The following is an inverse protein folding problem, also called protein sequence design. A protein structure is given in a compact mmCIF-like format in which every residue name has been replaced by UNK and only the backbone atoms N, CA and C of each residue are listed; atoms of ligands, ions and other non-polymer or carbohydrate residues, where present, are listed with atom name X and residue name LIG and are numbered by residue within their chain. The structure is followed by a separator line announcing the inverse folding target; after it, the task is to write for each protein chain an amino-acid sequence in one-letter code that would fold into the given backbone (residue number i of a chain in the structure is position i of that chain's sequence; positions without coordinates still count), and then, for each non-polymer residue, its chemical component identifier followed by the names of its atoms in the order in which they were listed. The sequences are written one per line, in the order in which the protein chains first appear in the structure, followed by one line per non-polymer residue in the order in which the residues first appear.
data_IF_671550178103
#
_entry.id   IF_671550178103
#
_cell.length_a   1.000
_cell.length_b   1.000
_cell.length_c   1.000
_cell.angle_alpha   90.00
_cell.angle_beta   90.00
_cell.angle_gamma   90.00
#
_symmetry.space_group_name_H-M   'P 1'
#
loop_
_entity.id
_entity.type
_entity.pdbx_description
1 polymer ?
#
# COMPACT_ATOMS: atom_id res chain seq x y z
N UNK A 1 2.38 -2.14 -19.28
CA UNK A 1 1.34 -0.97 -18.73
C UNK A 1 1.72 0.65 -18.41
N UNK A 2 1.36 1.33 -19.69
CA UNK A 2 1.89 3.15 -19.34
C UNK A 2 0.69 3.88 -19.08
N UNK A 3 -0.48 3.47 -18.72
CA UNK A 3 -1.52 4.45 -18.70
C UNK A 3 -1.97 4.46 -17.39
N UNK A 4 -2.58 5.38 -16.95
CA UNK A 4 -3.48 5.49 -15.90
C UNK A 4 -4.77 5.31 -15.70
N UNK A 5 -5.51 4.50 -14.74
CA UNK A 5 -6.87 4.90 -15.19
C UNK A 5 -7.41 6.11 -14.26
N UNK A 6 -8.04 6.68 -14.95
CA UNK A 6 -8.19 7.84 -14.72
C UNK A 6 -10.10 7.50 -14.59
N UNK A 7 -10.43 8.95 -13.81
CA UNK A 7 -12.40 8.47 -13.27
C UNK A 7 -12.61 10.08 -14.22
N UNK A 8 -13.62 10.00 -15.51
CA UNK A 8 -14.33 10.57 -16.14
C UNK A 8 -15.35 11.03 -15.69
N UNK A 9 -15.71 12.18 -15.84
CA UNK A 9 -17.00 13.64 -15.42
C UNK A 9 -18.06 12.69 -14.92
N UNK A 10 -18.41 11.58 -15.49
CA UNK A 10 -19.76 10.82 -15.32
C UNK A 10 -19.24 9.58 -14.19
N UNK A 11 -18.44 9.94 -13.04
CA UNK A 11 -17.70 8.94 -12.35
C UNK A 11 -17.38 7.86 -12.90
N UNK A 12 -17.03 7.57 -13.97
CA UNK A 12 -16.49 5.65 -14.27
C UNK A 12 -15.05 5.44 -14.54
N UNK A 13 -14.65 4.99 -14.05
CA UNK A 13 -12.85 4.55 -14.28
C UNK A 13 -13.01 3.87 -15.96
N UNK A 14 -12.22 4.80 -16.31
CA UNK A 14 -11.53 4.83 -17.65
C UNK A 14 -10.09 4.09 -17.99
N UNK A 15 -9.41 3.59 -18.71
CA UNK A 15 -8.02 2.94 -19.39
C UNK A 15 -8.07 2.94 -20.32
N UNK A 16 -7.29 4.08 -21.03
CA UNK A 16 -7.06 4.45 -22.50
C UNK A 16 -8.26 4.48 -23.21
N UNK A 17 -9.07 5.66 -22.93
CA UNK A 17 -10.31 6.00 -23.34
C UNK A 17 -11.82 4.74 -23.34
N UNK A 18 -11.61 3.78 -23.22
CA UNK A 18 -12.07 2.63 -22.54
C UNK A 18 -12.86 2.68 -20.83
N UNK A 19 -14.09 2.31 -21.13
CA UNK A 19 -14.49 2.03 -19.63
C UNK A 19 -13.32 0.67 -19.08
N UNK A 20 -12.77 0.92 -17.55
CA UNK A 20 -12.62 0.27 -17.01
C UNK A 20 -13.00 -0.42 -15.75
N UNK A 21 -13.27 -2.06 -16.13
CA UNK A 21 -13.89 -2.71 -14.56
C UNK A 21 -13.08 -3.34 -13.45
N UNK A 22 -13.00 -2.81 -12.60
CA UNK A 22 -12.08 -3.38 -11.38
C UNK A 22 -12.60 -4.73 -11.06
N UNK A 23 -11.58 -5.94 -11.46
CA UNK A 23 -12.29 -6.79 -11.07
C UNK A 23 -10.87 -7.78 -10.04
N UNK A 24 -11.24 -7.42 -8.80
CA UNK A 24 -10.19 -7.25 -7.63
C UNK A 24 -9.87 -8.71 -6.76
N UNK A 25 -8.89 -8.43 -5.97
CA UNK A 25 -8.40 -9.47 -5.36
C UNK A 25 -8.02 -8.74 -4.00
N UNK A 26 -7.74 -9.26 -2.82
CA UNK A 26 -6.96 -8.52 -1.79
C UNK A 26 -5.55 -10.30 -1.81
N UNK A 27 -4.49 -9.20 -1.57
CA UNK A 27 -3.20 -10.06 -2.04
C UNK A 27 -2.50 -10.29 -0.71
N UNK A 28 -2.21 -11.44 0.27
CA UNK A 28 -1.43 -11.34 1.06
C UNK A 28 -0.29 -12.26 1.42
N UNK A 29 0.00 -12.60 0.30
CA UNK A 29 1.42 -13.46 -0.32
C UNK A 29 0.64 -14.67 -0.13
N UNK A 30 1.55 -16.01 -0.65
CA UNK A 30 1.11 -17.17 -0.60
C UNK A 30 1.16 -18.10 0.62
N UNK A 31 2.17 -17.56 1.67
CA UNK A 31 2.62 -18.41 2.89
C UNK A 31 0.75 -18.25 3.44
N UNK A 32 0.78 -19.66 3.80
CA UNK A 32 -0.54 -19.89 4.63
C UNK A 32 -0.53 -19.09 6.11
N UNK A 33 -1.56 -18.27 6.58
CA UNK A 33 -1.31 -17.17 7.71
C UNK A 33 -0.50 -16.28 7.47
N UNK A 34 -0.31 -15.60 6.62
CA UNK A 34 0.78 -14.27 6.41
C UNK A 34 -0.21 -13.15 6.42
N UNK A 35 -1.84 -12.92 6.65
CA UNK A 35 -2.62 -12.23 7.45
C UNK A 35 -2.04 -11.37 7.92
N UNK A 36 -1.62 -10.09 7.61
CA UNK A 36 -0.60 -8.83 8.15
C UNK A 36 0.93 -8.89 7.97
N UNK A 37 1.37 -10.13 7.91
CA UNK A 37 3.03 -10.12 7.92
C UNK A 37 3.31 -10.72 6.43
N UNK A 38 2.67 -10.91 5.31
CA UNK A 38 3.07 -11.42 4.35
C UNK A 38 4.34 -10.98 3.58
N UNK A 39 4.73 -9.69 4.48
CA UNK A 39 5.85 -8.70 3.24
C UNK A 39 7.31 -8.49 4.36
N UNK A 40 6.94 -9.15 5.71
CA UNK A 40 7.98 -8.89 6.54
C UNK A 40 9.06 -10.25 6.72
N UNK A 41 10.32 -9.86 7.16
CA UNK A 41 11.86 -10.57 6.85
C UNK A 41 11.55 -12.01 7.39
N UNK A 42 10.82 -12.95 7.55
CA UNK A 42 10.60 -13.76 8.10
C UNK A 42 9.77 -14.83 6.97
N UNK A 43 8.53 -14.01 6.73
CA UNK A 43 7.27 -14.74 5.29
C UNK A 43 8.19 -13.99 4.16
N UNK A 44 8.59 -13.38 3.58
CA UNK A 44 9.40 -12.29 2.36
C UNK A 44 10.44 -13.48 1.24
N UNK A 45 10.87 -14.58 2.53
CA UNK A 45 12.01 -15.58 1.17
C UNK A 45 11.10 -16.38 0.70
N UNK A 46 9.78 -16.80 1.39
CA UNK A 46 8.99 -17.60 1.47
C UNK A 46 7.52 -17.43 0.03
N UNK A 47 7.16 -15.86 -0.12
CA UNK A 47 6.65 -15.31 -0.69
C UNK A 47 7.05 -14.61 -1.89
N UNK A 48 8.55 -14.08 -2.30
CA UNK A 48 8.88 -13.53 -3.03
C UNK A 48 9.25 -14.51 -4.15
N UNK A 49 9.57 -15.64 -4.04
CA UNK A 49 9.78 -16.60 -5.28
C UNK A 49 8.45 -16.90 -5.92
N UNK A 50 6.86 -16.68 -5.08
CA UNK A 50 5.78 -17.20 -5.64
C UNK A 50 5.44 -15.89 -6.05
N UNK A 51 5.30 -14.67 -6.30
CA UNK A 51 4.53 -13.76 -6.80
C UNK A 51 4.57 -13.79 -8.25
N UNK A 52 5.26 -14.37 -9.33
CA UNK A 52 5.10 -14.39 -10.46
C UNK A 52 3.95 -15.36 -10.84
N UNK A 53 3.91 -16.76 -10.15
CA UNK A 53 3.21 -17.70 -10.07
C UNK A 53 1.69 -16.90 -9.95
N UNK A 54 1.63 -16.01 -8.68
CA UNK A 54 0.47 -16.20 -7.85
C UNK A 54 -0.12 -14.50 -8.98
N UNK A 55 0.53 -13.97 -9.32
CA UNK A 55 0.21 -12.70 -10.45
C UNK A 55 0.05 -13.25 -11.97
N UNK A 56 0.16 -14.49 -12.39
CA UNK A 56 0.27 -14.94 -13.62
C UNK A 56 -1.05 -16.12 -13.69
N UNK A 57 -1.52 -16.26 -12.46
CA UNK A 57 -2.89 -17.52 -11.75
C UNK A 57 -3.77 -16.22 -12.20
N UNK A 58 -3.98 -14.82 -11.07
CA UNK A 58 -4.73 -13.85 -11.41
C UNK A 58 -4.91 -13.38 -12.59
N UNK A 59 -4.42 -13.52 -13.33
CA UNK A 59 -4.40 -12.47 -14.41
C UNK A 59 -4.93 -13.93 -15.54
N UNK A 60 -5.15 -15.32 -15.15
CA UNK A 60 -5.58 -16.36 -16.03
C UNK A 60 -7.36 -16.33 -15.75
N UNK A 61 -7.25 -15.76 -14.21
CA UNK A 61 -9.06 -16.33 -14.00
C UNK A 61 -9.52 -14.65 -14.59
N UNK A 62 -9.10 -13.92 -15.22
CA UNK A 62 -9.30 -12.18 -15.55
C UNK A 62 -9.55 -11.42 -14.07
N UNK A 63 -8.48 -11.65 -13.40
CA UNK A 63 -8.23 -10.52 -12.09
C UNK A 63 -7.27 -9.48 -13.04
N UNK A 64 -7.72 -8.56 -12.30
CA UNK A 64 -6.73 -7.04 -13.13
C UNK A 64 -6.11 -6.02 -12.38
N UNK A 65 -6.57 -6.30 -10.93
CA UNK A 65 -6.36 -5.81 -9.80
C UNK A 65 -6.01 -6.32 -8.39
N UNK A 66 -5.21 -6.17 -7.35
CA UNK A 66 -4.84 -6.48 -6.23
C UNK A 66 -4.83 -5.08 -5.41
N UNK A 67 -5.41 -5.63 -4.10
CA UNK A 67 -5.11 -4.57 -2.89
C UNK A 67 -4.07 -5.51 -1.88
N UNK A 68 -3.12 -4.14 -2.00
CA UNK A 68 -1.95 -4.97 -0.62
C UNK A 68 -2.14 -4.09 0.66
N UNK A 69 -2.43 -4.99 1.66
CA UNK A 69 -1.99 -4.58 2.60
C UNK A 69 -0.35 -4.75 3.40
N UNK A 70 -0.34 -3.74 4.03
CA UNK A 70 1.39 -3.60 3.85
C UNK A 70 1.06 -2.97 5.36
N UNK A 71 2.64 -2.87 5.93
CA UNK A 71 2.83 -2.59 7.21
C UNK A 71 3.75 -1.09 7.77
N UNK A 72 3.59 0.01 8.03
CA UNK A 72 4.37 0.71 7.96
C UNK A 72 5.63 0.47 9.06
N UNK A 73 5.71 -0.23 9.11
CA UNK A 73 7.03 -1.07 10.45
C UNK A 73 8.24 -1.25 9.33
N UNK A 74 7.69 -1.87 7.75
CA UNK A 74 8.45 -2.20 6.71
C UNK A 74 8.98 -0.69 5.83
N UNK A 75 8.39 0.12 5.95
CA UNK A 75 9.10 1.38 5.61
C UNK A 75 9.34 2.57 6.15
N UNK A 76 9.41 2.66 7.73
CA UNK A 76 9.57 3.79 8.64
C UNK A 76 9.99 3.46 9.93
N UNK A 77 11.16 3.70 10.46
CA UNK A 77 11.58 3.14 11.58
C UNK A 77 12.28 4.51 11.72
N UNK A 78 11.87 4.85 13.18
CA UNK A 78 12.29 6.12 13.95
C UNK A 78 12.44 7.73 12.69
N UNK A 79 11.40 7.61 12.19
CA UNK A 79 11.18 8.79 11.22
C UNK A 79 11.95 8.71 9.84
N UNK A 80 13.02 7.20 9.48
CA UNK A 80 13.90 7.23 8.71
C UNK A 80 12.70 6.11 7.94
N UNK A 81 13.16 6.54 6.42
CA UNK A 81 12.86 5.27 5.53
C UNK A 81 13.58 3.65 5.45
N UNK A 82 12.99 2.54 5.72
CA UNK A 82 13.61 1.64 5.34
C UNK A 82 13.75 1.16 4.26
N UNK A 83 14.64 0.97 3.70
CA UNK A 83 14.80 0.84 2.09
C UNK A 83 14.46 -0.32 1.85
N UNK A 84 14.67 -1.57 2.61
CA UNK A 84 14.03 -2.52 2.06
C UNK A 84 12.74 -3.02 1.81
N UNK A 85 12.16 -2.38 2.48
CA UNK A 85 10.56 -2.63 2.60
C UNK A 85 10.28 -2.11 0.94
N UNK A 86 11.31 -0.95 0.44
CA UNK A 86 10.29 -0.12 -0.88
C UNK A 86 10.86 -1.17 -1.73
N UNK A 87 12.25 -1.45 -1.83
CA UNK A 87 13.25 -2.99 -2.69
C UNK A 87 12.02 -3.21 -2.71
N UNK A 88 12.04 -4.27 -1.85
CA UNK A 88 10.44 -5.60 -1.97
C UNK A 88 9.41 -5.07 -2.82
N UNK A 89 8.83 -3.86 -2.60
CA UNK A 89 7.44 -3.38 -3.31
C UNK A 89 7.58 -3.11 -4.95
N UNK A 90 8.77 -2.54 -4.93
CA UNK A 90 9.11 -2.62 -6.45
C UNK A 90 9.09 -3.77 -6.93
N UNK A 91 9.41 -4.91 -6.29
CA UNK A 91 9.87 -6.27 -6.95
C UNK A 91 7.95 -6.96 -7.51
N UNK A 92 7.32 -6.52 -5.80
CA UNK A 92 6.24 -6.78 -6.58
C UNK A 92 5.24 -5.93 -7.66
N UNK A 93 5.49 -4.51 -7.51
CA UNK A 93 4.72 -3.67 -9.03
C UNK A 93 5.53 -4.35 -10.08
N UNK A 94 6.96 -4.51 -9.87
CA UNK A 94 7.44 -5.28 -11.62
C UNK A 94 6.82 -6.56 -11.71
N UNK A 95 6.40 -7.20 -10.98
CA UNK A 95 5.93 -8.37 -11.33
C UNK A 95 4.53 -8.02 -11.42
N UNK A 96 3.71 -7.52 -10.77
CA UNK A 96 2.30 -7.32 -11.10
C UNK A 96 2.22 -7.00 -12.63
N UNK A 97 3.14 -5.67 -12.58
CA UNK A 97 3.04 -5.14 -14.03
C UNK A 97 3.21 -6.26 -15.18
N UNK A 98 3.97 -7.24 -15.23
CA UNK A 98 4.55 -7.95 -16.18
C UNK A 98 3.10 -8.74 -16.09
N UNK A 99 2.03 -8.97 -15.74
CA UNK A 99 1.10 -9.65 -15.86
C UNK A 99 -0.18 -8.90 -15.79
N UNK A 100 -0.29 -7.37 -16.19
CA UNK A 100 -1.06 -6.55 -16.30
C UNK A 100 -1.99 -6.31 -14.64
N UNK A 101 -1.54 -6.50 -14.02
CA UNK A 101 -2.26 -6.27 -12.60
C UNK A 101 -2.25 -5.66 -12.25
N UNK A 102 -3.20 -4.37 -11.82
CA UNK A 102 -2.77 -3.12 -11.14
C UNK A 102 -3.14 -3.36 -9.57
N UNK A 103 -2.18 -2.35 -8.89
CA UNK A 103 -2.10 -2.50 -7.55
C UNK A 103 -2.76 -1.07 -6.47
N UNK A 104 -3.83 -1.46 -5.98
CA UNK A 104 -3.78 -0.87 -5.02
C UNK A 104 -2.70 -0.94 -3.35
N UNK A 105 -2.65 0.24 -2.57
CA UNK A 105 -1.66 0.07 -2.11
C UNK A 105 -2.17 0.37 -0.40
N UNK A 106 -2.51 -0.57 0.43
CA UNK A 106 -2.98 -0.20 1.87
C UNK A 106 -2.10 -0.77 2.86
N UNK A 107 -1.09 0.75 3.21
CA UNK A 107 -0.44 1.14 4.00
C UNK A 107 -0.83 1.37 5.74
N UNK A 108 -1.10 -0.44 6.41
CA UNK A 108 -1.29 -0.38 7.60
C UNK A 108 -2.03 0.37 8.07
N UNK A 109 -2.39 -0.08 9.58
CA UNK A 109 -3.44 0.85 10.20
C UNK A 109 -2.96 1.93 10.33
N UNK A 110 -3.64 3.29 10.10
CA UNK A 110 -3.39 4.63 10.34
C UNK A 110 -3.02 4.41 11.51
N UNK A 111 -1.54 5.09 11.85
CA UNK A 111 -0.95 5.75 13.19
C UNK A 111 -1.74 5.75 14.61
N UNK A 112 -2.35 3.99 14.53
CA UNK A 112 -3.20 3.57 15.51
C UNK A 112 -2.95 3.64 16.92
N UNK A 113 -1.35 4.40 16.97
CA UNK A 113 -0.95 4.23 18.82
C UNK A 113 0.36 5.15 18.81
N UNK A 114 1.03 5.40 20.19
CA UNK A 114 1.63 6.56 20.24
C UNK A 114 3.25 5.46 19.54
N UNK A 115 3.57 4.46 19.92
CA UNK A 115 4.46 3.39 18.92
C UNK A 115 4.76 3.82 17.41
N UNK A 116 3.58 3.87 16.73
CA UNK A 116 3.44 3.94 15.66
C UNK A 116 3.64 5.53 14.62
N UNK A 117 2.72 6.45 15.74
CA UNK A 117 3.64 7.78 15.68
C UNK A 117 5.09 8.05 16.00
N UNK A 118 5.54 7.52 16.90
CA UNK A 118 6.72 7.72 17.06
C UNK A 118 7.79 7.39 16.11
N UNK A 119 7.31 5.72 15.46
CA UNK A 119 7.88 5.07 14.27
C UNK A 119 8.45 5.90 13.29
N UNK A 120 7.31 6.80 12.87
CA UNK A 120 6.59 7.51 11.17
C UNK A 120 7.58 8.89 11.40
N UNK A 121 7.34 9.19 12.29
CA UNK A 121 7.62 10.80 13.16
C UNK A 121 8.94 11.30 13.54
N UNK A 122 9.42 9.99 14.27
CA UNK A 122 10.91 10.02 15.21
C UNK A 122 10.37 10.49 16.32
N UNK A 123 9.04 11.43 16.57
CA UNK A 123 8.93 12.29 17.97
C UNK A 123 8.08 11.53 18.46
N UNK A 124 7.90 11.96 19.83
CA UNK A 124 7.02 11.46 20.93
C UNK A 124 5.73 11.94 20.83
N UNK A 125 4.63 11.13 21.06
CA UNK A 125 3.06 12.11 21.58
C UNK A 125 3.07 12.83 22.40
N UNK A 126 2.41 14.04 22.28
CA UNK A 126 2.82 15.04 23.24
C UNK A 126 1.52 15.96 23.34
N UNK A 127 0.34 15.19 22.33
CA UNK A 127 -0.92 15.68 22.24
C UNK A 127 -2.26 14.69 23.36
N UNK A 128 -2.92 15.43 24.06
CA UNK A 128 -3.82 14.86 24.74
C UNK A 128 -5.04 14.42 23.86
N UNK A 129 -5.43 15.40 22.50
CA UNK A 129 -6.08 15.26 21.79
C UNK A 129 -6.10 13.68 20.27
N UNK A 130 -6.49 12.77 21.00
CA UNK A 130 -6.60 11.35 20.35
C UNK A 130 -7.92 11.18 18.75
N UNK A 131 -8.45 12.52 18.44
CA UNK A 131 -9.19 11.81 17.27
C UNK A 131 -8.38 11.89 16.08
N UNK A 132 -9.44 11.35 15.04
CA UNK A 132 -8.86 11.14 13.71
C UNK A 132 -7.79 12.19 12.83
N UNK A 133 -6.54 12.11 12.09
CA UNK A 133 -6.02 12.82 11.01
C UNK A 133 -6.82 14.24 10.75
N UNK A 134 -8.33 13.75 9.90
CA UNK A 134 -9.14 14.83 9.93
C UNK A 134 -9.40 15.91 10.66
N UNK A 135 -9.29 15.79 12.31
CA UNK A 135 -9.31 16.63 13.46
C UNK A 135 -8.19 16.84 13.83
N UNK A 136 -7.10 16.64 14.03
CA UNK A 136 -5.88 16.55 14.36
C UNK A 136 -4.39 16.85 13.62
N UNK A 137 -3.96 17.73 13.50
CA UNK A 137 -3.38 18.13 12.25
C UNK A 137 -2.02 17.55 12.63
N UNK A 138 -1.23 17.50 14.07
CA UNK A 138 -0.19 16.75 13.90
C UNK A 138 -0.04 15.34 13.65
N UNK A 139 -1.16 14.32 13.94
CA UNK A 139 -1.80 13.24 12.87
C UNK A 139 -2.03 13.13 11.42
N UNK A 140 -2.24 14.59 10.65
CA UNK A 140 -2.42 14.59 9.54
C UNK A 140 -1.07 14.89 8.93
N UNK A 141 -0.44 15.46 9.27
CA UNK A 141 1.24 16.04 9.06
C UNK A 141 2.05 14.43 9.17
N UNK A 142 1.54 13.72 9.79
CA UNK A 142 2.59 12.47 9.88
C UNK A 142 1.74 11.54 8.97
N UNK A 143 0.46 11.59 8.59
CA UNK A 143 -0.23 11.19 7.74
C UNK A 143 0.38 11.13 6.57
N UNK A 144 0.68 12.43 6.07
CA UNK A 144 1.28 12.79 4.86
C UNK A 144 3.07 12.60 4.63
N UNK A 145 3.53 12.54 5.86
CA UNK A 145 4.72 12.12 5.83
C UNK A 145 4.97 10.11 5.71
N UNK A 146 3.96 9.64 5.94
CA UNK A 146 3.59 8.25 5.58
C UNK A 146 3.22 7.92 4.31
N UNK A 147 2.61 8.29 3.53
CA UNK A 147 2.12 8.50 2.41
C UNK A 147 2.97 8.95 1.40
N UNK A 148 3.53 10.16 1.83
CA UNK A 148 4.42 10.94 0.41
C UNK A 148 5.75 9.32 -0.17
N UNK A 149 6.28 9.07 0.42
CA UNK A 149 7.41 8.28 -0.37
C UNK A 149 6.98 7.34 -0.77
N UNK A 150 5.90 6.81 -0.58
CA UNK A 150 5.36 6.10 -1.75
C UNK A 150 4.24 6.77 -2.78
N UNK A 151 4.10 7.61 -2.76
CA UNK A 151 3.20 8.38 -3.30
C UNK A 151 4.32 9.14 -4.58
N UNK A 152 5.39 9.92 -4.20
CA UNK A 152 6.69 10.12 -4.81
C UNK A 152 7.35 9.10 -5.71
N UNK A 153 7.70 7.71 -5.06
CA UNK A 153 8.31 6.85 -5.43
C UNK A 153 7.87 6.19 -6.77
N UNK A 154 6.27 5.87 -6.72
CA UNK A 154 5.09 5.51 -8.20
C UNK A 154 4.34 6.49 -8.57
N UNK A 155 4.75 7.97 -8.56
CA UNK A 155 4.08 8.88 -9.04
C UNK A 155 3.67 8.93 -10.82
N UNK A 156 4.45 8.21 -11.37
CA UNK A 156 5.00 7.63 -12.67
C UNK A 156 4.79 6.44 -13.05
N UNK A 157 4.26 5.54 -11.59
CA UNK A 157 4.44 3.78 -12.36
C UNK A 157 2.52 3.76 -12.54
N UNK A 158 2.34 3.38 -13.79
CA UNK A 158 0.67 3.52 -14.03
C UNK A 158 0.01 1.79 -13.18
N UNK A 159 1.02 1.30 -12.64
CA UNK A 159 1.11 -0.35 -12.12
C UNK A 159 -0.08 0.23 -10.78
N UNK A 160 0.58 1.40 -9.94
CA UNK A 160 -0.07 1.43 -8.73
C UNK A 160 -1.48 2.76 -9.33
N UNK A 161 -2.43 1.91 -9.16
CA UNK A 161 -3.55 2.42 -9.07
C UNK A 161 -4.03 3.55 -8.12
N UNK A 162 -3.51 3.59 -6.44
CA UNK A 162 -4.26 4.00 -5.93
C UNK A 162 -3.16 3.86 -4.61
N UNK A 163 -3.89 4.43 -3.90
CA UNK A 163 -2.96 4.53 -1.93
C UNK A 163 -4.12 4.31 -1.00
N UNK A 164 -4.02 3.58 -0.25
CA UNK A 164 -5.65 3.91 0.74
C UNK A 164 -4.79 3.51 2.16
N UNK A 165 -6.04 4.02 2.99
CA UNK A 165 -5.32 3.67 4.57
C UNK A 165 -6.98 3.16 5.46
N UNK A 166 -6.60 3.20 6.46
CA UNK A 166 -7.94 3.05 7.24
C UNK A 166 -7.62 4.53 8.20
N UNK A 167 -8.42 5.02 8.04
CA UNK A 167 -8.26 6.29 9.12
C UNK A 167 -9.18 6.17 10.48
N UNK A 168 -8.73 5.34 10.95
CA UNK A 168 -9.45 4.60 12.31
C UNK A 168 -8.83 5.54 13.44
N UNK A 169 -9.83 5.75 14.83
CA UNK A 169 -9.26 6.51 15.70
C UNK A 169 -7.68 6.00 16.64
N UNK A 170 -7.44 6.86 16.82
CA UNK A 170 -5.91 6.95 17.47
C UNK A 170 -6.52 5.92 18.52
N UNK A 171 -6.20 4.73 18.88
CA UNK A 171 -6.13 3.53 20.14
C UNK A 171 -5.24 3.98 21.19
N UNK A 172 -5.34 3.64 22.69
CA UNK A 172 -4.24 3.23 23.35
C UNK A 172 -3.14 2.46 23.05
#
# INVERSE_FOLDING_TARGET
MNSFVTITPEGRFALDGARWFCNSTIYYGHYPGAMRNWFSDDVWPQNQPRLEHDFARMAQIGLNHAALFLENAMFFDAGRLVQQGFDRLDEVVETARKHDIRLSLFNGQFLDNEAEYSRVTGQKWEHDNKWLPSFNPALFEAYVQQMKPLAERYASNSTVLGYGDRIDRFHK
#
